data_IF_794760972233
#
_entry.id   IF_794760972233
#
_cell.length_a   1.000
_cell.length_b   1.000
_cell.length_c   1.000
_cell.angle_alpha   90.00
_cell.angle_beta   90.00
_cell.angle_gamma   90.00
#
_symmetry.space_group_name_H-M   'P 1'
#
loop_
_entity.id
_entity.type
_entity.pdbx_description
1 polymer ?
#
# COMPACT_ATOMS: atom_id res chain seq x y z
N UNK A 1 5.76 -1.11 5.44
CA UNK A 1 4.81 -2.08 5.93
C UNK A 1 4.69 -2.31 7.23
N UNK A 2 3.37 -1.86 7.84
CA UNK A 2 2.92 -2.79 9.19
C UNK A 2 2.52 -4.25 9.39
N UNK A 3 3.07 -5.02 10.14
CA UNK A 3 2.99 -6.31 10.43
C UNK A 3 1.52 -6.75 10.83
N UNK A 4 1.20 -7.83 9.55
CA UNK A 4 0.12 -8.58 10.35
C UNK A 4 -0.40 -8.85 8.51
N UNK A 5 0.35 -9.24 7.86
CA UNK A 5 0.28 -9.30 5.80
C UNK A 5 -0.89 -9.53 5.59
N UNK A 6 -1.54 -8.04 5.55
CA UNK A 6 -2.97 -8.14 4.56
C UNK A 6 -2.11 -9.22 3.47
N UNK A 7 -3.15 -9.91 2.55
CA UNK A 7 -2.99 -10.73 1.57
C UNK A 7 -2.30 -9.73 0.55
N UNK A 8 -2.82 -9.05 0.07
CA UNK A 8 -2.45 -8.38 -1.01
C UNK A 8 -0.82 -7.52 -0.69
N UNK A 9 -0.38 -7.67 0.17
CA UNK A 9 0.94 -7.66 0.65
C UNK A 9 2.23 -8.48 0.44
N UNK A 10 1.78 -9.94 -0.05
CA UNK A 10 2.43 -11.18 0.45
C UNK A 10 3.52 -10.90 -0.99
N UNK A 11 4.65 -11.21 -0.29
CA UNK A 11 6.11 -11.15 -0.90
C UNK A 11 6.31 -9.69 -1.09
N UNK A 12 5.52 -8.68 -1.04
CA UNK A 12 6.67 -6.95 -0.27
C UNK A 12 6.98 -7.04 0.78
N UNK A 13 8.00 -6.15 0.68
CA UNK A 13 8.93 -5.79 2.29
C UNK A 13 8.95 -4.66 2.20
N UNK A 14 9.36 -3.97 3.01
CA UNK A 14 9.70 -2.64 3.88
C UNK A 14 10.91 -2.10 2.92
N UNK A 15 11.15 -1.29 1.71
CA UNK A 15 12.50 -0.77 1.24
C UNK A 15 11.99 -1.25 -0.13
N UNK A 16 11.13 -1.75 -0.33
CA UNK A 16 10.47 -1.84 -1.93
C UNK A 16 10.02 -0.15 -2.37
N UNK A 17 10.47 -0.13 -3.73
CA UNK A 17 10.15 0.90 -4.08
C UNK A 17 8.44 1.36 -5.27
N UNK A 18 7.90 2.62 -4.53
CA UNK A 18 6.84 2.29 -5.11
C UNK A 18 6.91 3.81 -6.20
N UNK A 19 5.97 3.95 -7.04
CA UNK A 19 5.88 5.51 -7.58
C UNK A 19 4.67 6.17 -7.03
N UNK A 20 4.95 7.52 -6.56
CA UNK A 20 4.16 8.52 -6.43
C UNK A 20 4.14 9.89 -7.15
N UNK A 21 2.71 10.24 -7.29
CA UNK A 21 2.80 11.61 -7.99
C UNK A 21 1.56 12.49 -7.79
N UNK A 22 1.70 12.83 -6.17
CA UNK A 22 0.56 13.73 -5.50
C UNK A 22 1.13 15.11 -4.31
N UNK A 23 0.38 15.77 -4.11
CA UNK A 23 0.86 17.14 -3.61
C UNK A 23 -0.15 16.69 -2.37
N UNK A 24 -1.42 15.69 -2.57
CA UNK A 24 -1.76 15.41 -1.46
C UNK A 24 -2.39 14.26 -0.98
N UNK A 25 -2.16 14.02 0.50
CA UNK A 25 -2.33 12.75 1.15
C UNK A 25 -3.48 12.82 2.34
N UNK A 26 -3.95 11.24 2.30
CA UNK A 26 -4.64 11.03 3.26
C UNK A 26 -4.64 10.89 4.57
N UNK A 27 -4.13 11.69 5.45
CA UNK A 27 -4.25 11.78 6.72
C UNK A 27 -5.31 10.77 7.32
N UNK A 28 -4.81 9.66 7.65
CA UNK A 28 -6.18 8.44 8.23
C UNK A 28 -6.54 8.65 9.24
N UNK A 29 -7.30 8.76 9.88
CA UNK A 29 -7.74 8.94 11.24
C UNK A 29 -8.18 7.42 12.04
N UNK A 30 -7.92 5.98 11.22
CA UNK A 30 -8.37 4.86 12.30
C UNK A 30 -7.03 4.20 11.63
N UNK A 31 -6.21 3.96 12.54
CA UNK A 31 -4.82 3.21 12.43
C UNK A 31 -4.90 2.00 11.82
N UNK A 32 -5.70 1.54 12.42
CA UNK A 32 -5.77 0.18 11.81
C UNK A 32 -6.00 -0.17 10.46
N UNK A 33 -6.52 0.65 9.87
CA UNK A 33 -6.64 0.06 8.47
C UNK A 33 -5.51 0.52 7.64
N UNK A 34 -4.68 1.60 8.22
CA UNK A 34 -3.43 1.56 7.55
C UNK A 34 -2.17 0.57 7.20
N UNK A 35 -2.11 -0.34 6.11
CA UNK A 35 -1.52 -1.15 5.74
C UNK A 35 -0.38 -0.77 5.78
N UNK A 36 0.06 0.14 4.93
CA UNK A 36 1.40 0.51 4.60
C UNK A 36 1.51 2.18 4.78
N UNK A 37 2.66 3.28 5.57
CA UNK A 37 2.82 4.10 5.20
C UNK A 37 4.37 4.42 4.93
N UNK A 38 5.13 5.60 4.24
CA UNK A 38 6.17 6.16 4.03
C UNK A 38 6.56 7.43 4.26
N UNK A 39 7.69 7.39 4.51
CA UNK A 39 8.21 9.21 5.21
C UNK A 39 9.16 10.08 3.67
N UNK A 40 8.09 11.11 3.58
CA UNK A 40 8.37 11.56 2.50
C UNK A 40 8.29 13.54 3.65
N UNK A 41 9.08 14.31 3.82
CA UNK A 41 9.40 15.03 4.91
C UNK A 41 8.11 14.49 6.19
N UNK A 42 8.36 13.31 6.96
CA UNK A 42 6.67 13.38 7.28
C UNK A 42 6.39 11.89 7.19
N UNK A 43 5.60 11.14 8.38
CA UNK A 43 4.95 9.85 7.63
C UNK A 43 3.80 10.38 7.32
N UNK A 44 3.68 9.41 5.68
CA UNK A 44 2.74 9.46 5.01
C UNK A 44 1.81 8.56 4.81
N UNK A 45 0.28 8.45 4.87
CA UNK A 45 -0.40 6.80 3.91
C UNK A 45 -0.04 6.61 2.95
N UNK A 46 0.56 5.53 3.22
CA UNK A 46 1.01 5.07 1.48
C UNK A 46 -0.04 4.22 0.92
N UNK A 47 -0.76 3.10 1.42
CA UNK A 47 -1.81 2.09 1.71
C UNK A 47 -2.62 2.06 2.72
N UNK A 48 -3.76 2.08 2.34
CA UNK A 48 -4.99 1.22 3.37
C UNK A 48 -6.10 0.42 3.21
N UNK A 49 -6.53 -0.87 3.59
CA UNK A 49 -7.52 -1.49 3.75
C UNK A 49 -8.39 -1.52 4.87
N UNK A 50 -9.63 -1.99 4.52
CA UNK A 50 -10.66 -2.51 4.96
C UNK A 50 -11.74 -3.33 4.43
N UNK A 51 -11.93 -4.32 5.52
CA UNK A 51 -13.42 -5.54 4.83
C UNK A 51 -12.88 -6.14 3.27
N UNK A 52 -13.54 -5.94 2.38
CA UNK A 52 -12.77 -5.82 0.91
C UNK A 52 -12.29 -4.97 0.35
N UNK A 53 -12.01 -3.81 1.12
CA UNK A 53 -11.78 -2.65 0.16
C UNK A 53 -9.64 -2.31 0.50
N UNK A 54 -9.47 -1.98 -0.73
CA UNK A 54 -8.19 -1.81 -0.75
C UNK A 54 -7.88 -0.42 -1.41
N UNK A 55 -7.07 0.33 -1.03
CA UNK A 55 -6.54 1.89 -1.56
C UNK A 55 -4.93 2.24 -1.33
N UNK A 56 -4.47 2.23 -2.71
CA UNK A 56 -3.02 2.82 -2.84
C UNK A 56 -2.94 4.22 -3.02
N UNK A 57 -1.87 5.03 -2.30
CA UNK A 57 -1.71 6.75 -3.00
C UNK A 57 -0.58 6.02 -3.95
N UNK A 58 0.50 5.09 -3.91
CA UNK A 58 1.31 5.23 -5.23
C UNK A 58 0.42 4.28 -6.50
N UNK A 59 0.70 4.44 -7.59
CA UNK A 59 0.32 4.19 -8.66
C UNK A 59 1.34 2.49 -8.63
N UNK A 60 0.12 1.36 -8.16
CA UNK A 60 0.88 0.14 -8.44
C UNK A 60 1.42 -0.63 -9.90
N UNK A 61 0.97 0.29 -10.75
CA UNK A 61 0.85 0.03 -12.40
C UNK A 61 2.39 0.48 -12.60
N UNK A 62 2.93 1.55 -12.14
CA UNK A 62 4.14 2.24 -12.77
C UNK A 62 5.26 2.02 -11.64
N UNK A 63 4.99 0.97 -10.63
CA UNK A 63 5.80 0.61 -9.56
C UNK A 63 6.53 -0.79 -9.51
N UNK A 64 7.09 -1.11 -10.78
CA UNK A 64 7.83 -1.98 -11.38
C UNK A 64 7.84 -3.69 -11.26
N UNK A 65 8.24 -4.31 -10.45
CA UNK A 65 7.87 -5.82 -9.67
C UNK A 65 7.08 -5.20 -8.36
N UNK A 66 7.48 -4.59 -7.53
CA UNK A 66 6.98 -4.48 -6.13
C UNK A 66 5.22 -3.96 -6.96
N UNK A 67 5.00 -3.50 -7.50
CA UNK A 67 3.80 -3.03 -8.28
C UNK A 67 3.01 -4.03 -9.09
N UNK A 68 3.78 -4.68 -9.86
CA UNK A 68 3.00 -6.11 -10.33
C UNK A 68 2.58 -7.05 -9.28
N UNK A 69 3.38 -7.25 -8.50
CA UNK A 69 3.32 -8.25 -7.49
C UNK A 69 1.67 -8.12 -6.74
N UNK A 70 1.69 -6.47 -6.27
CA UNK A 70 0.78 -6.31 -5.26
C UNK A 70 -0.09 -6.55 -6.51
N UNK A 71 -0.49 -6.07 -7.81
CA UNK A 71 -1.77 -5.99 -8.37
C UNK A 71 -1.97 -8.16 -8.65
N UNK A 72 -1.03 -8.75 -8.87
CA UNK A 72 -1.28 -10.23 -8.77
C UNK A 72 -2.00 -10.77 -7.87
N UNK A 73 -1.00 -10.18 -6.25
CA UNK A 73 -1.88 -10.65 -5.05
C UNK A 73 -3.25 -9.91 -4.88
N UNK A 74 -3.89 -8.85 -5.16
CA UNK A 74 -5.01 -8.22 -5.55
C UNK A 74 -6.24 -9.18 -5.64
N UNK A 75 -5.77 -9.16 -7.63
CA UNK A 75 -6.56 -10.05 -8.54
C UNK A 75 -6.44 -11.68 -7.81
N UNK A 76 -5.52 -12.25 -6.81
CA UNK A 76 -5.81 -13.77 -6.17
C UNK A 76 -6.71 -13.31 -4.83
N UNK A 77 -6.78 -12.23 -4.67
CA UNK A 77 -7.16 -12.52 -3.17
C UNK A 77 -8.56 -12.64 -3.31
N UNK A 78 -8.84 -13.46 -2.26
CA UNK A 78 -10.86 -13.82 -1.61
C UNK A 78 -11.15 -13.03 -0.39
N UNK A 79 -11.52 -12.11 -0.44
CA UNK A 79 -12.05 -11.01 0.95
C UNK A 79 -13.18 -11.79 1.62
#
# INVERSE_FOLDING_TARGET
IRSGDHPVLAGISTGDHAYFVHSYQLAATHPDHVLASVDYGGPLTAMVGRDNLVGTQFHPEKSQEAGLRLIANFLGWRP
#
